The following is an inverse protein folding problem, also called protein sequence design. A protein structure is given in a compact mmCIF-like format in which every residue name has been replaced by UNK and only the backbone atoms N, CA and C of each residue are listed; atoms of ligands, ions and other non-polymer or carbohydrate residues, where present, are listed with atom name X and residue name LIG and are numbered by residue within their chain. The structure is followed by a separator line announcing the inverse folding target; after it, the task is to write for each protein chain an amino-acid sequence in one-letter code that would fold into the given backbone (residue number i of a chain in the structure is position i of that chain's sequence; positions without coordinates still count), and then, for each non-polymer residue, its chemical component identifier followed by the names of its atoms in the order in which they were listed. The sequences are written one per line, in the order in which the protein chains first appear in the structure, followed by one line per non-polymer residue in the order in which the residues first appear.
data_IF_677829763018
#
_entry.id   IF_677829763018
#
_cell.length_a   1.000
_cell.length_b   1.000
_cell.length_c   1.000
_cell.angle_alpha   90.00
_cell.angle_beta   90.00
_cell.angle_gamma   90.00
#
_symmetry.space_group_name_H-M   'P 1'
#
loop_
_entity.id
_entity.type
_entity.pdbx_description
1 polymer ?
#
# COMPACT_ATOMS: atom_id res chain seq x y z
N UNK A 1 22.36 -18.17 -7.11
CA UNK A 1 21.42 -17.24 -7.47
C UNK A 1 20.80 -16.76 -8.48
N UNK A 2 19.62 -16.44 -8.93
CA UNK A 2 19.08 -16.37 -9.98
C UNK A 2 18.68 -14.94 -10.08
N UNK A 3 19.16 -14.90 -11.77
CA UNK A 3 18.66 -13.39 -11.97
C UNK A 3 17.77 -12.67 -12.86
N UNK A 4 17.26 -11.93 -13.20
CA UNK A 4 16.34 -11.42 -14.14
C UNK A 4 17.01 -10.05 -14.43
N UNK A 5 16.40 -9.66 -15.44
CA UNK A 5 17.14 -8.64 -16.50
C UNK A 5 15.25 -7.20 -16.34
N UNK A 6 15.04 -6.53 -15.67
CA UNK A 6 14.47 -5.31 -15.64
C UNK A 6 14.31 -4.50 -16.49
N UNK A 7 14.36 -4.54 -18.09
CA UNK A 7 14.36 -3.15 -18.60
C UNK A 7 13.08 -1.83 -18.01
N UNK A 8 13.99 -0.29 -17.85
CA UNK A 8 13.48 0.49 -17.39
C UNK A 8 13.59 1.45 -18.14
N UNK A 9 12.77 2.40 -18.45
CA UNK A 9 13.59 3.69 -18.86
C UNK A 9 14.12 4.95 -18.43
N UNK A 10 14.44 5.14 -17.01
CA UNK A 10 14.95 5.39 -15.78
C UNK A 10 14.86 4.58 -14.75
N UNK A 11 15.81 5.24 -14.31
CA UNK A 11 16.02 4.81 -12.57
C UNK A 11 15.24 5.50 -11.74
N UNK A 12 14.36 4.39 -10.48
CA UNK A 12 14.08 5.08 -9.70
C UNK A 12 14.66 6.05 -8.88
N UNK A 13 14.35 7.18 -9.06
CA UNK A 13 15.26 8.27 -8.39
C UNK A 13 14.90 8.38 -6.20
N UNK A 14 13.46 7.42 -6.03
CA UNK A 14 13.15 7.03 -4.68
C UNK A 14 13.83 5.61 -4.57
N UNK A 15 14.49 5.44 -3.63
CA UNK A 15 15.19 4.41 -3.19
C UNK A 15 14.95 3.23 -1.97
N UNK A 16 13.16 4.26 -1.08
CA UNK A 16 13.00 3.09 -0.44
C UNK A 16 11.53 2.79 -0.72
N UNK A 17 11.10 1.88 -0.56
CA UNK A 17 9.84 0.91 -0.56
C UNK A 17 8.51 1.69 0.05
N UNK A 18 8.44 2.58 0.92
CA UNK A 18 7.86 2.82 1.59
C UNK A 18 7.39 4.69 0.80
N UNK A 19 8.22 5.48 0.00
CA UNK A 19 7.95 6.20 -0.58
C UNK A 19 8.15 6.71 -1.92
N UNK A 20 7.69 5.32 -2.43
CA UNK A 20 7.90 5.45 -4.22
C UNK A 20 6.75 6.47 -4.73
N UNK A 21 7.14 6.93 -5.50
CA UNK A 21 5.91 7.88 -6.20
C UNK A 21 6.45 8.43 -7.52
N UNK A 22 7.46 7.59 -7.75
CA UNK A 22 7.72 7.62 -9.52
C UNK A 22 7.42 6.63 -10.59
N UNK A 23 7.29 6.49 -11.84
CA UNK A 23 6.40 6.02 -12.36
C UNK A 23 7.78 4.29 -12.40
N UNK A 24 8.98 4.77 -12.80
CA UNK A 24 10.19 3.53 -12.89
C UNK A 24 10.15 2.82 -11.00
N UNK A 25 10.06 3.65 -10.52
CA UNK A 25 9.97 3.12 -8.69
C UNK A 25 8.73 2.64 -8.44
N UNK A 26 7.59 2.78 -9.49
CA UNK A 26 6.25 2.18 -9.11
C UNK A 26 6.47 0.54 -10.22
N UNK A 27 7.08 0.27 -11.29
CA UNK A 27 7.29 -0.39 -11.94
C UNK A 27 8.61 -1.59 -11.42
N UNK A 28 9.56 -1.47 -10.72
CA UNK A 28 10.18 -1.71 -9.79
C UNK A 28 9.79 -2.30 -8.54
N UNK A 29 9.71 -1.82 -8.10
CA UNK A 29 9.23 -1.79 -6.28
C UNK A 29 8.18 -2.88 -6.36
N UNK A 30 6.97 -2.73 -7.12
CA UNK A 30 5.60 -3.10 -7.31
C UNK A 30 5.74 -4.69 -6.89
N UNK A 31 7.29 -5.10 -7.88
CA UNK A 31 7.62 -6.08 -7.95
C UNK A 31 8.36 -7.23 -6.61
N UNK A 32 8.32 -5.96 -5.60
CA UNK A 32 9.19 -6.37 -4.28
C UNK A 32 7.92 -6.02 -3.04
N UNK A 33 7.29 -4.88 -3.39
CA UNK A 33 5.88 -5.40 -2.30
C UNK A 33 4.96 -6.01 -2.34
N UNK A 34 3.87 -5.82 -1.28
CA UNK A 34 2.91 -6.52 -1.15
C UNK A 34 2.00 -6.08 -0.93
N UNK A 35 1.22 -5.78 -2.10
CA UNK A 35 0.07 -5.00 -1.87
C UNK A 35 -1.14 -5.09 -1.01
N UNK A 36 -1.77 -4.50 -0.26
CA UNK A 36 -2.72 -5.19 0.46
C UNK A 36 -4.05 -6.26 -0.82
N UNK A 37 -4.05 -5.11 -1.77
CA UNK A 37 -4.80 -5.65 -2.67
C UNK A 37 -4.55 -5.48 -3.90
N UNK A 38 -5.25 -6.06 -5.61
CA UNK A 38 -4.38 -6.16 -6.75
C UNK A 38 -5.50 -6.33 -6.95
N UNK A 39 -6.10 -5.32 -8.16
CA UNK A 39 -7.05 -5.78 -9.30
C UNK A 39 -7.08 -6.62 -10.41
N UNK A 40 -7.70 -7.69 -10.55
CA UNK A 40 -7.57 -8.75 -11.75
C UNK A 40 -9.08 -8.94 -12.49
N UNK A 41 -8.40 -8.70 -13.36
CA UNK A 41 -10.19 -8.39 -14.74
C UNK A 41 -10.63 -7.39 -14.19
N UNK A 42 -10.51 -6.10 -13.81
CA UNK A 42 -11.29 -5.03 -13.56
C UNK A 42 -12.10 -5.60 -11.84
N UNK A 43 -11.67 -6.79 -11.30
CA UNK A 43 -12.08 -6.70 -10.09
C UNK A 43 -11.12 -6.68 -8.86
N UNK A 44 -10.98 -5.88 -7.76
CA UNK A 44 -10.11 -6.17 -6.22
C UNK A 44 -10.07 -7.31 -5.70
N UNK A 45 -8.98 -8.14 -5.97
CA UNK A 45 -8.83 -9.48 -4.76
C UNK A 45 -8.02 -8.72 -3.96
N UNK A 46 -8.18 -9.77 -2.90
CA UNK A 46 -7.28 -9.40 -1.81
C UNK A 46 -5.40 -10.34 -2.17
N UNK A 47 -4.59 -9.76 -1.32
CA UNK A 47 -2.92 -10.04 -1.79
C UNK A 47 -2.27 -10.43 -0.65
N UNK A 48 -2.29 -9.30 0.50
CA UNK A 48 -1.96 -8.94 1.09
C UNK A 48 -3.31 -8.81 2.16
N UNK A 49 -3.80 -9.02 2.03
CA UNK A 49 -5.25 -8.82 2.99
C UNK A 49 -5.74 -10.51 3.11
N UNK A 50 -6.55 -10.83 4.23
CA UNK A 50 -7.11 -12.16 3.91
C UNK A 50 -8.63 -11.54 4.34
N UNK A 51 -9.30 -10.78 4.84
CA UNK A 51 -10.65 -10.09 4.71
C UNK A 51 -10.76 -8.68 4.31
N UNK A 52 -11.64 -8.00 3.75
CA UNK A 52 -12.42 -7.12 4.06
C UNK A 52 -14.17 -6.97 4.68
N UNK A 53 -14.00 -5.92 5.49
CA UNK A 53 -15.39 -5.41 6.01
C UNK A 53 -15.52 -4.25 5.63
N UNK A 54 -16.83 -3.51 5.19
CA UNK A 54 -17.19 -2.33 5.07
C UNK A 54 -18.36 -1.89 5.78
N UNK A 55 -18.71 -0.90 6.24
CA UNK A 55 -19.64 -0.14 7.31
C UNK A 55 -19.84 1.25 6.60
N UNK A 56 -20.97 2.43 7.06
CA UNK A 56 -20.77 3.22 6.66
C UNK A 56 -19.73 4.51 6.92
N UNK A 57 -18.86 3.71 7.94
CA UNK A 57 -18.57 4.69 8.48
C UNK A 57 -16.25 4.42 8.38
N UNK A 58 -16.62 3.20 7.82
CA UNK A 58 -15.16 2.27 8.76
C UNK A 58 -14.82 1.37 7.29
N UNK A 59 -14.00 0.83 6.66
CA UNK A 59 -13.64 -0.40 5.94
C UNK A 59 -12.68 -1.20 7.17
N UNK A 60 -12.67 -2.55 7.76
CA UNK A 60 -11.81 -3.09 8.32
C UNK A 60 -10.76 -3.84 7.09
N UNK A 61 -9.51 -4.01 7.45
CA UNK A 61 -8.84 -4.78 6.75
C UNK A 61 -7.90 -6.00 7.95
N UNK A 62 -8.27 -7.74 7.41
CA UNK A 62 -7.49 -7.96 8.31
C UNK A 62 -6.26 -8.76 7.35
N UNK A 63 -5.28 -8.27 8.22
CA UNK A 63 -3.92 -9.05 7.49
C UNK A 63 -3.53 -11.10 7.56
N UNK A 64 -3.34 -11.07 6.17
CA UNK A 64 -2.99 -12.90 6.19
C UNK A 64 -1.80 -13.11 7.82
N UNK A 65 -1.98 -13.77 8.08
CA UNK A 65 -1.24 -14.40 9.17
C UNK A 65 0.36 -15.05 8.56
N UNK A 66 0.42 -15.37 7.30
CA UNK A 66 1.45 -16.03 6.68
C UNK A 66 2.29 -15.24 6.13
N UNK A 67 2.28 -13.80 6.12
CA UNK A 67 3.59 -13.12 5.22
C UNK A 67 4.28 -12.73 6.35
N UNK A 68 5.29 -12.64 5.98
CA UNK A 68 6.98 -12.75 6.44
C UNK A 68 7.30 -11.50 5.28
N UNK A 69 8.57 -10.60 5.98
CA UNK A 69 9.11 -10.27 5.54
C UNK A 69 10.71 -11.14 4.97
N UNK A 70 11.40 -10.58 3.88
CA UNK A 70 12.56 -11.00 3.36
C UNK A 70 13.74 -11.58 4.73
N UNK A 71 13.90 -10.82 5.74
CA UNK A 71 14.50 -10.75 6.96
C UNK A 71 14.10 -12.14 7.69
N UNK A 72 12.22 -12.95 7.30
CA UNK A 72 11.95 -14.01 8.36
C UNK A 72 11.32 -13.11 9.54
N UNK A 73 11.06 -11.99 9.50
CA UNK A 73 10.08 -11.03 10.27
C UNK A 73 8.48 -11.21 9.78
N UNK A 74 7.53 -11.51 10.98
CA UNK A 74 6.07 -11.64 10.54
C UNK A 74 5.93 -10.13 9.53
N UNK A 75 5.24 -10.19 8.92
CA UNK A 75 4.43 -9.04 8.03
C UNK A 75 3.06 -8.49 9.33
N UNK A 76 3.10 -6.91 9.66
CA UNK A 76 1.87 -6.70 10.49
C UNK A 76 1.11 -5.66 10.53
N UNK A 77 0.27 -5.39 10.47
CA UNK A 77 -0.50 -4.36 9.84
C UNK A 77 -0.18 -2.95 10.21
N UNK A 78 0.87 -2.98 11.14
CA UNK A 78 1.80 -1.96 11.86
C UNK A 78 2.49 -1.51 10.36
N UNK A 79 2.89 -2.23 10.08
CA UNK A 79 4.24 -1.72 8.58
C UNK A 79 3.30 -1.49 7.45
N UNK A 80 1.87 -1.92 7.46
CA UNK A 80 0.84 -1.09 6.23
C UNK A 80 0.93 0.66 6.78
N UNK A 81 0.45 0.51 8.13
CA UNK A 81 0.12 1.67 8.51
C UNK A 81 1.48 2.60 8.50
N UNK A 82 2.55 2.08 8.41
CA UNK A 82 3.62 2.53 9.08
C UNK A 82 4.22 3.33 7.19
N UNK A 83 3.96 2.37 6.09
CA UNK A 83 3.82 3.30 4.99
C UNK A 83 2.93 4.31 4.30
N UNK A 84 1.70 4.30 5.55
CA UNK A 84 0.53 5.29 4.75
C UNK A 84 0.97 6.11 5.67
N UNK A 85 1.44 6.26 6.96
CA UNK A 85 1.91 7.51 7.66
C UNK A 85 3.42 8.00 7.08
N UNK A 86 4.23 7.19 6.30
CA UNK A 86 5.32 7.99 5.54
C UNK A 86 4.72 8.78 4.86
N UNK A 87 4.51 8.01 3.78
CA UNK A 87 3.67 9.20 2.34
C UNK A 87 2.70 10.56 2.87
N UNK A 88 2.19 10.07 3.97
CA UNK A 88 1.29 11.34 4.17
C UNK A 88 1.77 12.22 4.89
N UNK A 89 3.54 11.89 5.41
CA UNK A 89 4.30 13.26 5.53
C UNK A 89 5.27 13.20 4.69
N UNK A 90 5.19 12.75 3.42
CA UNK A 90 6.39 13.08 2.19
C UNK A 90 5.32 14.04 1.26
N UNK A 91 5.81 15.65 1.62
CA UNK A 91 5.12 16.56 0.66
C UNK A 91 5.31 16.23 -0.55
N UNK A 92 6.39 15.39 -1.27
CA UNK A 92 7.27 15.34 -2.28
C UNK A 92 6.54 14.12 -2.89
N UNK A 93 5.49 13.15 -2.05
CA UNK A 93 5.16 12.04 -2.88
C UNK A 93 3.55 12.83 -3.33
N UNK A 94 3.37 12.13 -4.54
CA UNK A 94 2.14 12.31 -5.67
C UNK A 94 0.94 11.56 -4.73
N UNK A 95 0.97 10.80 -3.85
CA UNK A 95 -0.02 10.24 -3.20
C UNK A 95 -0.36 10.46 -1.74
N UNK A 96 0.63 11.91 -1.73
CA UNK A 96 0.37 12.70 -0.09
C UNK A 96 -1.13 13.46 0.27
N UNK A 97 -1.76 14.36 -1.45
CA UNK A 97 -3.16 14.84 -1.02
C UNK A 97 -3.96 13.64 -0.60
N UNK A 98 -3.83 12.09 -1.78
CA UNK A 98 -4.68 11.39 -1.71
C UNK A 98 -5.19 10.61 -0.31
N UNK A 99 -3.76 10.52 0.61
CA UNK A 99 -3.61 10.18 1.96
C UNK A 99 -3.77 11.10 2.81
N UNK A 100 -4.11 12.24 2.79
CA UNK A 100 -3.77 13.49 3.76
C UNK A 100 -5.04 13.31 4.42
N UNK A 101 -6.39 12.78 3.54
CA UNK A 101 -7.53 12.73 3.68
C UNK A 101 -7.83 11.97 5.56
N UNK A 102 -7.02 10.84 5.24
CA UNK A 102 -7.00 9.54 6.39
C UNK A 102 -6.16 10.47 8.11
N UNK A 103 -7.16 9.41 8.87
CA UNK A 103 -6.42 9.96 9.93
C UNK A 103 -4.73 9.62 10.14
N UNK A 104 -4.26 10.33 11.15
CA UNK A 104 -2.68 10.44 11.88
C UNK A 104 -2.74 9.37 12.16
N UNK A 105 -1.64 8.61 12.14
CA UNK A 105 -0.66 7.60 13.03
C UNK A 105 -1.19 7.13 14.35
N UNK A 106 -1.58 8.28 14.76
CA UNK A 106 -2.48 8.42 16.54
C UNK A 106 -3.65 7.92 16.42
N UNK A 107 -4.60 7.93 15.39
CA UNK A 107 -5.99 7.84 15.16
C UNK A 107 -5.74 6.09 14.38
N UNK A 108 -4.54 6.30 13.14
CA UNK A 108 -4.82 4.92 13.07
C UNK A 108 -4.74 3.49 13.85
N UNK A 109 -3.45 3.76 14.85
CA UNK A 109 -3.82 3.19 16.00
C UNK A 109 -5.24 2.84 16.73
N UNK A 110 -5.87 3.85 16.93
CA UNK A 110 -6.79 3.50 17.34
C UNK A 110 -8.42 2.88 16.83
N UNK A 111 -7.90 3.40 15.48
CA UNK A 111 -8.94 2.47 14.41
C UNK A 111 -8.10 1.25 14.07
N UNK A 112 -6.77 0.61 14.30
CA UNK A 112 -6.68 -0.47 14.21
C UNK A 112 -7.49 -1.62 15.24
N UNK A 113 -8.15 -1.31 16.31
CA UNK A 113 -8.74 -1.73 17.10
C UNK A 113 -10.29 -1.99 16.78
N UNK A 114 -10.70 -1.23 16.00
CA UNK A 114 -11.48 -0.43 15.42
C UNK A 114 -11.63 0.21 13.75
N UNK A 115 -11.50 0.01 12.55
CA UNK A 115 -11.29 0.39 11.23
C UNK A 115 -9.96 0.70 10.79
N UNK A 116 -10.27 0.23 9.69
CA UNK A 116 -9.07 1.11 8.85
C UNK A 116 -9.64 1.53 7.46
N UNK A 117 -10.84 2.71 7.13
CA UNK A 117 -11.29 2.72 5.50
C UNK A 117 -10.03 3.57 5.20
N UNK A 118 -10.15 2.97 3.80
CA UNK A 118 -10.01 3.45 2.41
C UNK A 118 -10.19 2.98 1.45
N UNK A 119 -11.09 2.95 -0.05
CA UNK A 119 -11.18 3.17 -1.21
C UNK A 119 -10.09 2.77 -1.97
N UNK A 120 -10.06 1.98 -3.07
CA UNK A 120 -9.26 1.27 -4.00
C UNK A 120 -9.74 1.83 -5.64
N UNK A 121 -10.75 2.76 -5.26
CA UNK A 121 -11.56 2.85 -6.36
C UNK A 121 -10.90 3.56 -6.78
N UNK A 122 -10.15 4.79 -6.39
CA UNK A 122 -10.01 6.65 -6.82
C UNK A 122 -8.45 6.19 -7.92
N UNK A 123 -8.00 5.34 -8.37
CA UNK A 123 -7.19 4.83 -9.30
C UNK A 123 -8.07 4.59 -10.54
N UNK A 124 -8.94 4.21 -10.74
CA UNK A 124 -10.01 3.54 -11.92
C UNK A 124 -10.97 5.28 -12.17
N UNK A 125 -10.64 6.07 -11.81
CA UNK A 125 -11.63 6.69 -12.14
C UNK A 125 -11.19 7.92 -13.41
N UNK A 126 -9.72 8.42 -13.47
CA UNK A 126 -8.99 9.21 -14.16
C UNK A 126 -8.67 8.36 -15.55
N UNK A 127 -9.09 7.56 -16.18
CA UNK A 127 -9.19 6.52 -17.65
C UNK A 127 -10.36 6.98 -17.94
N UNK A 128 -11.51 8.10 -18.65
CA UNK A 128 -11.83 8.48 -19.62
C UNK A 128 -11.48 8.96 -20.13
#
# INVERSE_FOLDING_TARGET
MKKINIAIDVLPYKHNIWSICDYSGEQVYHKCALPLFCVKNGTPICIGARDVEQNEKELTISIKENLFWNNGEQVYAEDYVRAIDFIQHDEGNRYQKILSSLPTKKSLRKLMINTVSLYIQNIMIHSS
#
